data_IF_700213086730
#
_entry.id   IF_700213086730
#
_cell.length_a   1.000
_cell.length_b   1.000
_cell.length_c   1.000
_cell.angle_alpha   90.00
_cell.angle_beta   90.00
_cell.angle_gamma   90.00
#
_symmetry.space_group_name_H-M   'P 1'
#
loop_
_entity.id
_entity.type
_entity.pdbx_description
1 polymer ?
#
# COMPACT_ATOMS: atom_id res chain seq x y z
N UNK A 1 -23.71 -41.03 -27.45
CA UNK A 1 -23.17 -40.20 -27.06
C UNK A 1 -21.60 -39.82 -27.21
N UNK A 2 -21.45 -38.92 -27.96
CA UNK A 2 -20.12 -38.65 -28.74
C UNK A 2 -19.16 -38.10 -27.64
N UNK A 3 -18.73 -38.91 -27.10
CA UNK A 3 -17.47 -38.79 -25.99
C UNK A 3 -16.27 -37.89 -26.44
N UNK A 4 -15.98 -36.54 -25.80
CA UNK A 4 -14.57 -36.31 -25.78
C UNK A 4 -13.47 -37.38 -25.76
N UNK A 5 -12.72 -37.16 -26.81
CA UNK A 5 -11.08 -38.34 -26.87
C UNK A 5 -10.01 -37.81 -25.81
N UNK A 6 -9.43 -38.37 -25.69
CA UNK A 6 -8.69 -38.83 -24.80
C UNK A 6 -7.65 -37.53 -25.44
N UNK A 7 -6.89 -37.56 -26.68
CA UNK A 7 -5.78 -36.76 -27.29
C UNK A 7 -6.70 -34.94 -27.44
N UNK A 8 -8.10 -35.13 -27.54
CA UNK A 8 -8.36 -33.50 -27.25
C UNK A 8 -8.23 -32.92 -25.71
N UNK A 9 -8.72 -34.05 -25.10
CA UNK A 9 -7.88 -33.19 -23.38
C UNK A 9 -7.02 -33.01 -23.52
N UNK A 10 -5.85 -34.02 -23.23
CA UNK A 10 -4.33 -33.32 -23.85
C UNK A 10 -4.12 -31.97 -24.26
N UNK A 11 -4.56 -31.71 -25.88
CA UNK A 11 -4.17 -30.70 -25.89
C UNK A 11 -5.34 -29.68 -25.83
N UNK A 12 -6.27 -29.55 -24.56
CA UNK A 12 -6.69 -28.69 -23.86
C UNK A 12 -6.28 -28.09 -22.90
N UNK A 13 -5.47 -29.33 -21.64
CA UNK A 13 -4.68 -28.99 -20.81
C UNK A 13 -3.43 -28.09 -20.93
N UNK A 14 -2.43 -28.92 -22.51
CA UNK A 14 -1.31 -27.75 -23.08
C UNK A 14 -1.96 -26.33 -23.04
N UNK A 15 -2.78 -26.21 -23.58
CA UNK A 15 -3.12 -24.67 -23.55
C UNK A 15 -3.41 -24.15 -22.74
N UNK A 16 -4.52 -24.63 -21.66
CA UNK A 16 -4.58 -24.19 -20.43
C UNK A 16 -3.53 -23.94 -19.43
N UNK A 17 -2.47 -24.70 -19.56
CA UNK A 17 -1.24 -24.24 -18.71
C UNK A 17 -0.03 -23.33 -19.55
N UNK A 18 -0.16 -23.39 -20.49
CA UNK A 18 0.20 -22.10 -21.48
C UNK A 18 -0.56 -20.97 -21.01
N UNK A 19 -1.84 -20.62 -20.75
CA UNK A 19 -2.32 -19.20 -20.39
C UNK A 19 -2.08 -19.48 -18.73
N UNK A 20 -2.29 -20.11 -17.95
CA UNK A 20 -2.30 -20.16 -16.81
C UNK A 20 -0.81 -19.43 -16.64
N UNK A 21 0.48 -19.82 -16.66
CA UNK A 21 1.75 -18.69 -16.70
C UNK A 21 1.36 -17.51 -16.65
N UNK A 22 0.91 -17.12 -17.97
CA UNK A 22 0.85 -15.61 -17.72
C UNK A 22 0.23 -15.09 -17.17
N UNK A 23 -1.32 -15.78 -16.70
CA UNK A 23 -1.91 -15.07 -15.77
C UNK A 23 -1.96 -14.60 -14.22
N UNK A 24 -1.30 -15.57 -14.00
CA UNK A 24 -0.77 -15.44 -12.17
C UNK A 24 0.19 -14.72 -11.94
N UNK A 25 1.29 -13.97 -12.52
CA UNK A 25 2.21 -13.08 -12.15
C UNK A 25 1.35 -11.21 -11.77
N UNK A 26 0.57 -11.44 -13.07
CA UNK A 26 -0.50 -9.99 -13.37
C UNK A 26 -1.41 -9.86 -11.93
N UNK A 27 -2.24 -10.77 -11.73
CA UNK A 27 -3.35 -10.68 -10.19
C UNK A 27 -2.46 -10.03 -9.54
N UNK A 28 -1.12 -10.82 -9.10
CA UNK A 28 -0.64 -10.04 -7.58
C UNK A 28 -0.08 -9.18 -7.69
N UNK A 29 0.53 -8.34 -8.76
CA UNK A 29 0.77 -7.12 -9.15
C UNK A 29 0.18 -6.08 -8.83
N UNK A 30 -1.77 -6.64 -9.30
CA UNK A 30 -2.81 -5.74 -9.41
C UNK A 30 -3.60 -5.52 -7.69
N UNK A 31 -3.24 -6.33 -7.23
CA UNK A 31 -3.66 -7.15 -5.88
C UNK A 31 -2.60 -5.83 -5.04
N UNK A 32 -1.55 -5.92 -5.18
CA UNK A 32 -0.63 -5.39 -4.40
C UNK A 32 -0.71 -3.55 -4.50
N UNK A 33 -1.12 -3.14 -5.90
CA UNK A 33 -1.29 -1.90 -6.00
C UNK A 33 -2.50 -1.33 -5.73
N UNK A 34 -3.52 -1.86 -5.56
CA UNK A 34 -4.78 -1.67 -4.98
C UNK A 34 -4.41 -1.42 -3.22
N UNK A 35 -3.86 -2.27 -2.69
CA UNK A 35 -3.80 -2.38 -1.06
C UNK A 35 -2.92 -1.17 -1.07
N UNK A 36 -2.02 -0.81 -1.75
CA UNK A 36 -0.90 1.05 -1.69
C UNK A 36 -2.41 2.38 -1.97
N UNK A 37 -3.18 1.57 -2.97
CA UNK A 37 -3.91 3.15 -2.91
C UNK A 37 -4.63 3.07 -1.60
N UNK A 38 -5.70 1.69 -1.41
CA UNK A 38 -6.32 2.32 0.16
C UNK A 38 -5.45 2.45 1.21
N UNK A 39 -3.99 2.30 1.64
CA UNK A 39 -2.89 3.16 2.00
C UNK A 39 -3.35 4.53 2.15
N UNK A 40 -3.25 4.86 1.08
CA UNK A 40 -2.78 6.38 0.67
C UNK A 40 -3.93 6.94 1.10
N UNK A 41 -5.16 6.69 0.98
CA UNK A 41 -6.58 6.86 0.86
C UNK A 41 -6.53 7.11 1.95
N UNK A 42 -6.29 6.60 3.32
CA UNK A 42 -5.84 6.13 4.75
C UNK A 42 -5.28 7.88 5.02
N UNK A 43 -3.99 7.61 4.05
CA UNK A 43 -3.03 9.06 4.90
C UNK A 43 -3.96 9.90 4.28
N UNK A 44 -4.31 10.63 3.17
CA UNK A 44 -5.07 11.60 2.55
C UNK A 44 -6.05 11.97 3.38
N UNK A 45 -6.92 11.23 4.22
CA UNK A 45 -8.03 11.03 5.25
C UNK A 45 -7.41 12.26 6.25
N UNK A 46 -6.52 11.28 7.03
CA UNK A 46 -5.35 11.79 7.74
C UNK A 46 -4.93 13.32 7.38
N UNK A 47 -4.19 13.64 6.47
CA UNK A 47 -3.81 14.95 6.13
C UNK A 47 -4.95 15.80 5.99
N UNK A 48 -5.86 15.69 5.86
CA UNK A 48 -7.15 16.23 5.82
C UNK A 48 -7.82 16.60 7.28
N UNK A 49 -7.62 15.85 8.27
CA UNK A 49 -7.57 15.51 9.75
C UNK A 49 -6.76 16.65 10.27
N UNK A 50 -5.46 16.32 9.87
CA UNK A 50 -4.32 17.43 10.15
C UNK A 50 -4.61 18.69 10.03
N UNK A 51 -5.16 18.97 9.00
CA UNK A 51 -5.27 20.57 8.49
C UNK A 51 -6.26 21.05 9.35
N UNK A 52 -6.99 20.55 9.88
CA UNK A 52 -8.46 20.65 10.61
C UNK A 52 -8.28 20.30 11.64
N UNK A 53 -7.19 19.89 12.58
CA UNK A 53 -6.32 19.65 14.11
C UNK A 53 -5.58 20.90 13.70
N UNK A 54 -4.62 21.26 12.86
CA UNK A 54 -3.92 22.49 13.13
C UNK A 54 -4.32 24.14 13.22
N UNK A 55 -5.67 24.69 12.13
CA UNK A 55 -6.77 25.23 12.39
C UNK A 55 -7.19 25.61 13.54
N UNK A 56 -7.13 24.68 14.67
CA UNK A 56 -7.75 24.39 15.52
C UNK A 56 -6.67 24.89 16.93
N UNK A 57 -5.57 24.15 16.85
CA UNK A 57 -4.77 23.81 17.78
C UNK A 57 -3.70 24.49 17.77
N UNK A 58 -3.44 24.95 16.49
CA UNK A 58 -1.85 25.68 15.72
C UNK A 58 -0.81 25.14 16.30
N UNK A 59 -0.85 23.88 16.31
CA UNK A 59 0.36 22.50 16.08
C UNK A 59 -0.21 21.11 16.22
N UNK A 60 0.69 20.40 15.61
CA UNK A 60 0.08 19.03 15.26
C UNK A 60 0.31 18.05 16.46
N UNK A 61 1.12 18.54 17.37
CA UNK A 61 1.99 17.67 18.32
C UNK A 61 0.09 17.51 19.06
N UNK A 62 0.03 16.12 19.71
CA UNK A 62 -1.01 15.28 19.82
C UNK A 62 -1.86 15.35 19.50
N UNK A 63 -1.67 15.21 17.79
CA UNK A 63 -2.67 15.22 16.60
C UNK A 63 -3.41 14.02 16.97
N UNK A 64 -4.39 13.28 16.86
CA UNK A 64 -5.22 11.88 17.00
C UNK A 64 -4.16 11.21 15.90
N UNK A 65 -3.89 9.88 16.12
CA UNK A 65 -3.37 9.10 15.45
C UNK A 65 -3.92 8.95 14.04
N UNK A 66 -3.13 8.52 12.65
CA UNK A 66 -3.64 7.84 11.81
C UNK A 66 -4.36 6.33 12.22
N UNK A 67 -5.00 6.50 10.76
CA UNK A 67 -5.96 4.66 11.15
C UNK A 67 -5.17 4.16 10.30
N UNK A 68 -5.50 2.63 10.86
CA UNK A 68 -4.48 1.62 10.31
C UNK A 68 -5.72 1.29 8.64
N UNK A 69 -4.90 0.43 7.86
CA UNK A 69 -6.22 -0.20 6.96
C UNK A 69 -5.84 -1.88 7.78
N UNK A 70 -6.25 -2.97 6.68
CA UNK A 70 -6.68 -4.46 6.87
C UNK A 70 -4.93 -4.80 6.28
N UNK A 71 -4.07 -4.04 5.59
CA UNK A 71 -2.89 -4.09 4.80
C UNK A 71 -2.36 -3.74 5.16
N UNK A 72 -1.62 -2.56 6.22
CA UNK A 72 -0.56 -1.57 6.00
C UNK A 72 -1.01 -0.73 8.13
N UNK A 73 -0.27 -1.10 8.78
CA UNK A 73 0.13 -0.17 9.80
C UNK A 73 0.73 1.45 9.35
N UNK A 74 -0.40 2.39 9.87
CA UNK A 74 0.08 3.63 9.75
C UNK A 74 0.03 4.27 10.94
N UNK A 75 1.24 5.21 10.74
CA UNK A 75 1.56 5.60 12.22
C UNK A 75 2.74 7.17 11.47
N UNK A 76 2.76 8.37 12.34
CA UNK A 76 3.52 9.01 12.83
C UNK A 76 4.73 8.72 12.40
N UNK A 77 5.89 9.08 11.77
CA UNK A 77 7.02 8.75 11.72
C UNK A 77 8.03 9.19 13.67
N UNK A 78 8.92 8.57 13.54
CA UNK A 78 10.27 8.81 14.89
C UNK A 78 9.87 10.28 14.99
N UNK A 79 9.84 11.11 16.12
CA UNK A 79 9.79 12.44 16.42
C UNK A 79 8.98 13.32 15.84
N UNK A 80 7.59 12.53 15.22
CA UNK A 80 6.54 13.37 14.77
C UNK A 80 4.98 12.60 15.55
N UNK A 81 4.18 13.62 15.49
CA UNK A 81 3.86 15.09 15.18
C UNK A 81 4.99 15.63 15.62
N UNK A 82 5.19 17.19 15.16
CA UNK A 82 5.96 18.50 15.89
C UNK A 82 5.05 19.58 15.45
N UNK A 83 5.32 21.04 16.02
CA UNK A 83 4.47 21.79 16.10
C UNK A 83 3.91 21.79 14.61
N UNK A 84 5.04 22.58 13.77
CA UNK A 84 4.71 22.79 12.42
C UNK A 84 4.87 22.02 11.53
N UNK A 85 5.29 20.19 11.81
CA UNK A 85 5.14 19.60 10.96
C UNK A 85 4.98 18.26 11.20
N UNK A 86 5.04 17.35 10.56
CA UNK A 86 4.29 15.72 10.33
C UNK A 86 4.86 15.14 9.47
N UNK A 87 5.13 13.58 9.60
CA UNK A 87 5.30 12.83 8.48
C UNK A 87 5.11 11.36 9.14
N UNK A 88 3.97 10.93 8.05
CA UNK A 88 3.30 9.98 8.18
C UNK A 88 3.48 8.88 7.56
N UNK A 89 3.81 7.34 7.84
CA UNK A 89 4.32 6.56 7.06
C UNK A 89 3.52 5.06 6.99
N UNK A 90 2.74 4.80 6.26
CA UNK A 90 2.03 3.38 6.19
C UNK A 90 3.33 2.19 5.34
N UNK A 91 3.50 1.39 6.86
CA UNK A 91 4.59 -0.04 6.65
C UNK A 91 3.38 -1.29 6.60
N UNK A 92 3.48 -1.84 5.79
CA UNK A 92 3.30 -3.12 5.88
C UNK A 92 2.71 -4.09 6.71
N UNK A 93 2.00 -4.71 7.47
CA UNK A 93 1.47 -5.26 8.42
C UNK A 93 2.59 -6.63 8.05
N UNK A 94 2.72 -7.44 9.17
CA UNK A 94 3.16 -8.46 9.14
C UNK A 94 2.60 -9.61 8.24
N UNK A 95 1.55 -9.88 8.56
CA UNK A 95 0.60 -10.76 7.57
C UNK A 95 1.05 -10.54 5.53
N UNK A 96 1.53 -9.16 5.18
CA UNK A 96 1.95 -8.85 3.72
C UNK A 96 2.84 -8.87 3.92
N UNK A 97 4.15 -9.66 3.73
CA UNK A 97 5.66 -10.22 3.92
C UNK A 97 6.23 -9.94 2.35
N UNK A 98 5.49 -10.08 1.62
CA UNK A 98 5.80 -10.18 0.12
C UNK A 98 5.96 -8.35 -0.51
N UNK A 99 4.94 -7.63 0.62
CA UNK A 99 4.75 -6.15 0.67
C UNK A 99 6.15 -5.73 0.96
N UNK A 100 6.91 -5.21 -0.16
CA UNK A 100 8.42 -5.20 0.77
C UNK A 100 8.80 -3.30 0.57
N UNK A 101 7.44 -2.59 -0.07
CA UNK A 101 7.92 -0.79 -0.24
C UNK A 101 6.93 -0.55 1.37
N UNK A 102 7.26 0.52 1.68
CA UNK A 102 6.10 1.45 2.38
C UNK A 102 6.04 2.97 1.52
N UNK A 103 5.09 3.55 2.17
CA UNK A 103 5.08 4.78 1.89
C UNK A 103 4.92 6.03 3.22
N UNK A 104 5.52 6.95 2.62
CA UNK A 104 5.48 8.10 3.07
C UNK A 104 4.87 9.49 2.75
N UNK A 105 4.70 9.96 3.54
CA UNK A 105 3.88 11.23 3.29
C UNK A 105 4.04 12.04 4.24
N UNK A 106 4.40 13.63 3.93
CA UNK A 106 4.82 14.73 4.86
C UNK A 106 3.95 15.82 5.12
N UNK A 107 4.23 16.80 5.81
CA UNK A 107 2.91 18.30 5.69
C UNK A 107 3.34 19.01 4.81
N UNK A 108 4.19 19.20 4.34
CA UNK A 108 4.71 19.89 2.91
C UNK A 108 4.26 19.04 1.32
N UNK A 109 3.32 18.07 1.50
CA UNK A 109 2.70 17.78 0.67
C UNK A 109 3.41 16.61 -0.17
N UNK A 110 4.50 16.32 0.03
CA UNK A 110 5.56 15.16 -0.62
C UNK A 110 5.21 13.48 -0.19
N UNK A 111 4.60 12.82 -1.42
CA UNK A 111 4.51 11.57 -0.96
C UNK A 111 5.67 10.77 -1.84
N UNK A 112 6.01 9.63 -0.99
CA UNK A 112 6.88 9.12 -1.55
C UNK A 112 7.15 7.15 -0.82
N UNK A 113 7.19 6.62 -1.81
CA UNK A 113 7.34 5.54 -2.00
C UNK A 113 8.41 4.64 -1.39
N UNK A 114 8.86 3.88 -0.29
CA UNK A 114 10.15 3.86 0.16
C UNK A 114 10.56 2.27 0.30
N UNK A 115 11.50 1.56 0.82
CA UNK A 115 12.01 0.46 1.04
C UNK A 115 11.13 0.10 2.07
N UNK A 116 10.70 -0.48 3.08
CA UNK A 116 9.91 -1.08 4.40
C UNK A 116 10.77 -0.84 5.46
N UNK A 117 11.86 -1.61 5.21
CA UNK A 117 13.14 -2.02 6.10
C UNK A 117 13.77 -0.97 6.70
N UNK A 118 13.88 -0.06 5.77
CA UNK A 118 14.91 0.78 5.34
C UNK A 118 14.44 2.40 5.66
N UNK A 119 13.06 2.51 5.31
CA UNK A 119 12.73 3.78 4.64
C UNK A 119 13.70 4.68 4.16
N UNK A 120 14.61 3.61 2.89
CA UNK A 120 15.22 4.19 2.08
C UNK A 120 15.15 4.23 0.61
N UNK A 121 15.87 4.66 -0.70
CA UNK A 121 15.62 4.09 -1.84
C UNK A 121 14.04 4.66 -2.21
N UNK A 122 13.72 5.75 -2.07
CA UNK A 122 11.95 6.36 -2.06
C UNK A 122 12.23 6.88 -3.16
N UNK A 123 11.05 6.37 -3.79
CA UNK A 123 10.72 6.92 -5.64
C UNK A 123 9.42 8.04 -5.35
N UNK A 124 9.35 8.84 -6.01
CA UNK A 124 8.05 9.71 -5.85
C UNK A 124 6.89 8.92 -6.55
N UNK A 125 5.82 9.34 -6.07
CA UNK A 125 4.67 8.04 -6.60
C UNK A 125 4.09 9.46 -8.10
#
# INVERSE_FOLDING_TARGET
MRGFTLIELMITIVILAILASMAYPSYDSFVRKARMEEAKSSIMTTAKEMERYYSRNRTFTNAPDPADTDYFDIAFAASSPQDSSYEIIATPKSSYAREDKAISYNSIGILVRCDKATMRNCEHY
#
